data_IF_175044072584
#
_entry.id   IF_175044072584
#
_cell.length_a   1.000
_cell.length_b   1.000
_cell.length_c   1.000
_cell.angle_alpha   90.00
_cell.angle_beta   90.00
_cell.angle_gamma   90.00
#
_symmetry.space_group_name_H-M   'P 1'
#
loop_
_entity.id
_entity.type
_entity.pdbx_description
1 polymer ?
#
# COMPACT_ATOMS: atom_id res chain seq x y z
N UNK A 1 2.21 16.74 -2.09
CA UNK A 1 1.20 17.41 -3.20
C UNK A 1 0.65 17.34 -4.49
N UNK A 2 0.32 15.41 -4.48
CA UNK A 2 -0.09 15.29 -6.31
C UNK A 2 -1.59 14.64 -5.98
N UNK A 3 -2.22 14.46 -4.73
CA UNK A 3 -3.75 14.51 -4.60
C UNK A 3 -4.65 16.23 -5.22
N UNK A 4 -3.70 17.03 -4.89
CA UNK A 4 -4.43 18.60 -5.41
C UNK A 4 -4.62 18.24 -6.98
N UNK A 5 -3.72 17.49 -7.83
CA UNK A 5 -3.91 17.97 -9.30
C UNK A 5 -4.52 16.81 -9.81
N UNK A 6 -4.75 16.10 -8.69
CA UNK A 6 -6.04 14.67 -9.91
C UNK A 6 -7.33 15.65 -9.90
N UNK A 7 -7.58 16.55 -8.88
CA UNK A 7 -8.74 17.40 -9.38
C UNK A 7 -9.01 18.37 -10.79
N UNK A 8 -7.52 18.68 -10.66
CA UNK A 8 -7.01 20.10 -12.34
C UNK A 8 -6.60 18.86 -12.78
N UNK A 9 -6.96 17.71 -13.63
CA UNK A 9 -5.61 16.88 -14.68
C UNK A 9 -7.36 16.50 -15.45
N UNK A 10 -8.24 16.29 -14.44
CA UNK A 10 -9.46 15.80 -15.53
C UNK A 10 -9.98 16.73 -16.38
N UNK A 11 -10.06 18.15 -15.69
CA UNK A 11 -10.36 19.26 -16.62
C UNK A 11 -9.25 19.97 -17.73
N UNK A 12 -8.16 19.65 -17.51
CA UNK A 12 -7.37 20.45 -18.03
C UNK A 12 -6.35 19.55 -18.95
N UNK A 13 -6.48 18.36 -18.63
CA UNK A 13 -5.30 17.50 -19.39
C UNK A 13 -5.95 16.30 -20.84
N UNK A 14 -6.93 15.95 -20.38
CA UNK A 14 -7.47 15.13 -21.63
C UNK A 14 -7.13 13.52 -20.59
N UNK A 15 -6.96 13.51 -19.19
CA UNK A 15 -6.04 11.93 -19.10
C UNK A 15 -7.74 11.34 -18.63
N UNK A 16 -7.68 9.98 -18.81
CA UNK A 16 -8.64 8.81 -18.63
C UNK A 16 -8.76 9.07 -16.91
N UNK A 17 -9.88 9.59 -16.43
CA UNK A 17 -10.45 9.23 -14.77
C UNK A 17 -9.82 7.96 -14.33
N UNK A 18 -9.73 7.12 -14.91
CA UNK A 18 -9.60 5.75 -14.90
C UNK A 18 -7.68 5.53 -14.61
N UNK A 19 -7.27 5.67 -15.13
CA UNK A 19 -6.13 5.72 -14.97
C UNK A 19 -5.29 6.44 -14.01
N UNK A 20 -5.51 7.70 -13.95
CA UNK A 20 -5.63 8.88 -12.56
C UNK A 20 -5.38 8.47 -11.49
N UNK A 21 -6.86 7.72 -11.00
CA UNK A 21 -7.61 6.58 -10.21
C UNK A 21 -6.80 5.58 -9.74
N UNK A 22 -6.29 4.92 -10.89
CA UNK A 22 -5.33 3.42 -10.49
C UNK A 22 -3.87 3.94 -9.84
N UNK A 23 -3.15 5.23 -10.80
CA UNK A 23 -2.25 5.84 -10.48
C UNK A 23 -2.18 6.26 -8.67
N UNK A 24 -3.05 6.74 -8.57
CA UNK A 24 -3.29 7.22 -7.13
C UNK A 24 -3.40 6.04 -6.11
N UNK A 25 -4.21 5.34 -6.62
CA UNK A 25 -4.49 3.57 -5.53
C UNK A 25 -2.85 3.18 -5.59
N UNK A 26 -1.97 3.23 -6.15
CA UNK A 26 -0.87 2.71 -6.40
C UNK A 26 0.37 3.14 -5.79
N UNK A 27 0.09 5.05 -5.80
CA UNK A 27 0.76 5.78 -5.06
C UNK A 27 0.21 5.25 -3.87
N UNK A 28 -0.81 5.34 -3.51
CA UNK A 28 -1.22 4.88 -1.82
C UNK A 28 -0.91 3.62 -1.10
N UNK A 29 -0.39 2.52 -1.68
CA UNK A 29 -0.03 1.32 -1.52
C UNK A 29 1.53 1.31 -1.46
N UNK A 30 2.22 1.98 -2.30
CA UNK A 30 3.57 2.37 -2.16
C UNK A 30 3.75 3.22 -0.78
N UNK A 31 3.14 4.21 -0.58
CA UNK A 31 3.32 5.24 0.54
C UNK A 31 2.96 4.23 1.76
N UNK A 32 2.11 3.08 2.20
CA UNK A 32 1.94 2.45 2.85
C UNK A 32 2.98 1.70 3.35
N UNK A 33 3.45 1.03 2.10
CA UNK A 33 4.85 0.38 2.37
C UNK A 33 6.16 0.85 2.82
N UNK A 34 6.01 1.98 2.55
CA UNK A 34 7.30 3.06 3.09
C UNK A 34 7.26 2.99 4.71
N UNK A 35 5.67 3.87 4.82
CA UNK A 35 5.72 4.13 5.73
C UNK A 35 5.51 3.12 7.02
N UNK A 36 5.63 1.85 6.36
CA UNK A 36 5.45 0.67 7.79
C UNK A 36 7.26 0.72 8.04
N UNK A 37 8.45 0.95 6.88
CA UNK A 37 9.54 0.81 6.86
C UNK A 37 10.09 1.88 7.67
N UNK A 38 9.31 3.08 7.63
CA UNK A 38 10.08 4.23 8.37
C UNK A 38 9.32 3.86 10.02
N UNK A 39 9.08 2.73 10.04
CA UNK A 39 8.43 2.40 11.44
C UNK A 39 6.70 3.04 12.04
N UNK A 40 6.34 3.80 10.61
CA UNK A 40 4.68 4.09 11.28
C UNK A 40 4.10 3.32 11.70
N UNK A 41 3.04 3.35 12.60
CA UNK A 41 1.69 2.66 12.97
C UNK A 41 0.60 2.54 12.10
N UNK A 42 0.02 0.97 12.29
CA UNK A 42 -1.33 1.25 11.17
C UNK A 42 -2.01 2.42 11.26
N UNK A 43 -2.17 2.49 12.01
CA UNK A 43 -2.86 4.11 12.87
C UNK A 43 -2.97 5.15 12.24
N UNK A 44 -1.50 5.13 12.01
CA UNK A 44 -0.99 6.82 11.27
C UNK A 44 -1.12 6.62 9.93
N UNK A 45 -2.52 6.50 9.15
CA UNK A 45 -2.74 6.48 8.01
C UNK A 45 -2.54 8.59 7.43
N UNK A 46 -2.32 8.61 6.01
CA UNK A 46 -2.45 9.82 5.99
C UNK A 46 -3.25 10.69 5.94
N UNK A 47 -3.16 11.50 7.15
CA UNK A 47 -4.67 12.74 7.04
C UNK A 47 -5.14 12.79 5.29
N UNK A 48 -4.93 13.19 4.57
CA UNK A 48 -5.26 13.21 2.67
C UNK A 48 -5.83 12.07 2.50
N UNK A 49 -5.51 11.17 3.29
CA UNK A 49 -6.62 9.86 3.01
C UNK A 49 -8.19 9.58 3.49
N UNK A 50 -8.15 10.62 4.76
CA UNK A 50 -8.98 10.28 5.69
C UNK A 50 -10.62 9.86 5.28
N UNK A 51 -10.80 11.07 4.37
CA UNK A 51 -11.90 11.13 3.67
C UNK A 51 -12.33 9.96 2.13
N UNK A 52 -11.35 9.38 1.35
CA UNK A 52 -10.63 8.96 0.56
C UNK A 52 -10.65 7.80 0.86
N UNK A 53 -11.73 7.09 0.80
CA UNK A 53 -11.40 4.59 1.49
C UNK A 53 -10.71 4.55 0.45
N UNK A 54 -11.32 4.53 -0.86
CA UNK A 54 -9.96 3.65 -1.51
C UNK A 54 -8.22 3.84 -1.39
N UNK A 55 -8.16 5.06 -1.11
CA UNK A 55 -6.49 5.23 -0.73
C UNK A 55 -6.38 4.83 0.51
N UNK A 56 -7.33 5.02 1.45
CA UNK A 56 -6.97 4.58 2.64
C UNK A 56 -6.76 3.07 2.67
N UNK A 57 -7.68 2.65 1.58
CA UNK A 57 -7.57 0.92 2.29
C UNK A 57 -6.47 0.87 1.38
N UNK A 58 -5.96 1.03 0.28
CA UNK A 58 -4.86 0.90 -1.05
C UNK A 58 -3.40 1.18 0.08
N UNK A 59 -3.38 2.35 1.21
CA UNK A 59 -2.20 2.27 2.00
C UNK A 59 -2.22 1.41 2.91
N UNK A 60 -3.85 0.61 3.62
CA UNK A 60 -3.75 -0.01 4.63
C UNK A 60 -2.98 -1.28 3.93
N UNK A 61 -3.57 -1.61 2.69
CA UNK A 61 -2.92 -2.72 2.00
C UNK A 61 -1.65 -2.96 1.88
N UNK A 62 -0.43 -2.12 1.28
CA UNK A 62 0.91 -1.49 1.14
C UNK A 62 1.39 -1.91 2.71
N UNK A 63 0.76 -1.26 3.41
CA UNK A 63 1.15 -1.45 5.45
C UNK A 63 1.02 -3.31 5.56
N UNK A 64 0.05 -3.11 5.45
CA UNK A 64 -0.10 -4.84 5.90
C UNK A 64 0.44 -5.53 5.21
N UNK A 65 0.71 -6.00 3.76
CA UNK A 65 1.46 -6.47 2.97
C UNK A 65 3.17 -6.61 3.12
N UNK A 66 3.49 -5.03 3.78
CA UNK A 66 5.38 -5.15 4.35
C UNK A 66 5.33 -5.49 5.56
N UNK A 67 4.26 -5.77 5.91
CA UNK A 67 4.13 -6.40 7.36
C UNK A 67 4.15 -8.15 7.29
N UNK A 68 3.58 -8.65 6.45
CA UNK A 68 3.31 -9.92 6.30
C UNK A 68 4.66 -10.50 5.24
N UNK A 69 5.45 -9.63 4.42
CA UNK A 69 6.63 -10.05 4.42
C UNK A 69 8.16 -9.90 5.24
N UNK A 70 7.41 -8.61 6.24
CA UNK A 70 8.82 -9.22 7.09
C UNK A 70 8.48 -10.42 8.13
N UNK A 71 7.81 -10.85 8.16
CA UNK A 71 6.97 -12.08 9.31
C UNK A 71 7.40 -13.34 8.11
N UNK A 72 7.20 -12.92 7.06
CA UNK A 72 7.99 -13.88 6.15
C UNK A 72 9.17 -14.46 6.42
N UNK A 73 9.78 -12.87 6.36
CA UNK A 73 11.82 -13.15 6.29
C UNK A 73 11.89 -14.10 7.59
N UNK A 74 10.87 -13.74 8.26
CA UNK A 74 11.57 -14.23 10.18
C UNK A 74 10.95 -15.70 10.41
N UNK A 75 10.36 -16.23 9.75
CA UNK A 75 9.90 -17.32 9.70
C UNK A 75 10.16 -18.16 9.43
N UNK A 76 10.57 -19.13 10.68
CA UNK A 76 11.59 -20.91 10.22
C UNK A 76 11.08 -21.47 9.32
N UNK A 77 9.93 -21.64 8.65
CA UNK A 77 9.65 -22.97 8.46
C UNK A 77 9.33 -22.29 6.61
N UNK A 78 9.47 -21.08 6.58
CA UNK A 78 9.69 -20.31 5.40
C UNK A 78 10.82 -20.48 4.39
N UNK A 79 11.82 -20.35 5.63
CA UNK A 79 13.55 -19.84 5.54
C UNK A 79 14.37 -21.78 5.68
N UNK A 80 13.38 -22.36 5.60
CA UNK A 80 13.77 -23.98 5.90
C UNK A 80 13.57 -24.95 4.37
N UNK A 81 14.61 -25.07 3.71
CA UNK A 81 14.24 -26.15 2.73
C UNK A 81 13.77 -27.47 2.67
N UNK A 82 13.91 -28.08 4.35
CA UNK A 82 13.40 -29.07 5.06
C UNK A 82 11.66 -29.41 4.12
N UNK A 83 11.10 -27.66 4.29
CA UNK A 83 9.58 -27.61 3.89
C UNK A 83 9.30 -27.06 2.29
N UNK A 84 8.70 -28.30 2.05
CA UNK A 84 8.01 -27.61 1.01
C UNK A 84 6.82 -26.85 0.72
N UNK A 85 5.91 -26.56 2.12
CA UNK A 85 5.08 -25.73 2.36
C UNK A 85 4.98 -24.86 3.71
N UNK A 86 4.83 -23.81 3.79
CA UNK A 86 5.26 -22.98 4.71
C UNK A 86 3.60 -23.20 5.71
N UNK A 87 3.21 -23.96 7.42
CA UNK A 87 2.53 -24.37 7.78
C UNK A 87 1.68 -23.25 8.31
N UNK A 88 1.86 -22.29 7.86
CA UNK A 88 1.81 -20.78 8.81
C UNK A 88 1.17 -20.06 7.53
N UNK A 89 2.11 -20.00 6.24
CA UNK A 89 1.98 -19.06 4.64
C UNK A 89 1.24 -19.85 3.87
N UNK A 90 1.60 -21.19 3.93
CA UNK A 90 0.88 -21.68 2.99
C UNK A 90 2.17 -21.91 2.19
#
# INVERSE_FOLDING_TARGET
>A
MRYAKARIAVNVLGADPMDELWDSVMEAETLGHHDYQAGLGRDDVPAMFKDERELREAWEGGWDEQDQMERIKECPYCNDPSFVFCPVHG
#
